data_IF_126365424260
#
_entry.id   IF_126365424260
#
_cell.length_a   1.000
_cell.length_b   1.000
_cell.length_c   1.000
_cell.angle_alpha   90.00
_cell.angle_beta   90.00
_cell.angle_gamma   90.00
#
_symmetry.space_group_name_H-M   'P 1'
#
loop_
_entity.id
_entity.type
_entity.pdbx_description
1 polymer ?
#
# COMPACT_ATOMS: atom_id res chain seq x y z
N UNK A 1 -4.72 25.31 -22.50
CA UNK A 1 -5.58 24.65 -21.85
C UNK A 1 -6.00 24.05 -20.73
N UNK A 2 -4.94 24.11 -19.57
CA UNK A 2 -5.15 24.52 -17.79
C UNK A 2 -5.73 25.43 -17.87
N UNK A 3 -5.53 26.58 -17.97
CA UNK A 3 -5.89 28.39 -17.85
C UNK A 3 -7.42 28.09 -17.95
N UNK A 4 -7.90 27.41 -18.74
CA UNK A 4 -9.52 27.56 -18.63
C UNK A 4 -10.19 26.83 -17.58
N UNK A 5 -11.24 27.10 -16.47
CA UNK A 5 -11.77 26.75 -15.53
C UNK A 5 -12.22 25.35 -15.49
N UNK A 6 -12.65 25.35 -17.09
CA UNK A 6 -13.30 23.55 -17.17
C UNK A 6 -12.15 22.55 -17.48
N UNK A 7 -11.11 22.94 -18.01
CA UNK A 7 -10.20 22.10 -17.69
C UNK A 7 -9.18 21.86 -16.67
N UNK A 8 -9.17 22.59 -15.63
CA UNK A 8 -8.52 22.53 -14.49
C UNK A 8 -9.06 21.78 -13.34
N UNK A 9 -10.51 21.95 -13.56
CA UNK A 9 -11.57 21.14 -13.06
C UNK A 9 -11.36 19.55 -12.86
N UNK A 10 -10.90 19.44 -14.90
CA UNK A 10 -11.18 18.52 -14.92
C UNK A 10 -10.11 17.76 -14.37
N UNK A 11 -9.09 18.15 -14.26
CA UNK A 11 -7.24 18.06 -14.51
C UNK A 11 -7.22 17.44 -12.55
N UNK A 12 -7.93 18.37 -11.77
CA UNK A 12 -7.96 18.14 -10.35
C UNK A 12 -8.98 17.14 -10.05
N UNK A 13 -10.20 17.18 -10.85
CA UNK A 13 -10.95 15.45 -10.13
C UNK A 13 -10.24 14.39 -10.33
N UNK A 14 -9.61 14.16 -11.66
CA UNK A 14 -8.75 12.82 -12.18
C UNK A 14 -7.94 12.52 -11.38
N UNK A 15 -7.13 13.40 -10.93
CA UNK A 15 -5.90 13.59 -10.00
C UNK A 15 -6.72 13.40 -8.67
N UNK A 16 -7.61 13.77 -7.90
CA UNK A 16 -7.93 13.25 -6.94
C UNK A 16 -8.91 11.90 -7.02
N UNK A 17 -9.32 11.32 -8.15
CA UNK A 17 -9.94 10.56 -7.72
C UNK A 17 -8.77 9.12 -7.70
N UNK A 18 -7.53 9.25 -8.64
CA UNK A 18 -5.95 8.15 -8.57
C UNK A 18 -5.95 8.56 -7.17
N UNK A 19 -5.39 9.72 -6.61
CA UNK A 19 -4.77 10.17 -5.34
C UNK A 19 -5.53 9.14 -4.14
N UNK A 20 -7.30 9.47 -4.20
CA UNK A 20 -7.62 8.61 -3.22
C UNK A 20 -7.78 6.64 -3.18
N UNK A 21 -7.72 6.44 -5.03
CA UNK A 21 -7.53 4.92 -5.00
C UNK A 21 -6.24 4.66 -4.12
N UNK A 22 -4.86 5.48 -4.25
CA UNK A 22 -3.85 5.18 -4.24
C UNK A 22 -3.58 5.33 -2.33
N UNK A 23 -4.71 6.14 -1.92
CA UNK A 23 -3.93 6.84 -0.78
C UNK A 23 -4.29 5.27 0.57
N UNK A 24 -5.52 4.62 0.72
CA UNK A 24 -5.64 3.14 0.94
C UNK A 24 -4.58 2.59 1.59
N UNK A 25 -3.87 2.35 0.06
CA UNK A 25 -2.82 1.44 -0.27
C UNK A 25 -1.39 1.81 0.59
N UNK A 26 -1.14 3.19 0.14
CA UNK A 26 -0.41 3.54 0.86
C UNK A 26 -0.20 3.86 2.46
N UNK A 27 -1.67 4.66 2.88
CA UNK A 27 -1.84 4.25 4.38
C UNK A 27 -1.68 2.43 4.97
N UNK A 28 -2.18 1.59 4.51
CA UNK A 28 -1.77 0.21 5.14
C UNK A 28 -0.03 0.22 4.69
N UNK A 29 0.56 0.14 3.99
CA UNK A 29 1.99 0.20 3.68
C UNK A 29 2.62 0.96 5.15
N UNK A 30 2.50 1.90 5.17
CA UNK A 30 3.12 3.16 6.32
C UNK A 30 2.73 2.44 7.54
N UNK A 31 1.61 2.31 7.88
CA UNK A 31 1.35 1.27 9.33
C UNK A 31 2.13 0.28 9.55
N UNK A 32 1.84 -0.84 7.84
CA UNK A 32 2.38 -1.78 8.62
C UNK A 32 4.17 -1.91 8.66
N UNK A 33 4.99 -0.94 7.90
CA UNK A 33 6.24 -0.90 8.29
C UNK A 33 6.67 -0.28 10.08
N UNK A 34 5.54 0.00 10.79
CA UNK A 34 5.69 0.05 12.02
C UNK A 34 5.72 -0.72 12.93
N UNK A 35 5.39 -2.13 12.66
CA UNK A 35 5.09 -2.88 13.04
C UNK A 35 4.24 -2.99 14.25
N UNK A 36 4.27 -3.90 15.50
CA UNK A 36 3.69 -4.05 16.84
C UNK A 36 3.91 -2.35 17.60
N UNK A 37 4.51 -1.84 17.34
CA UNK A 37 4.25 -0.14 18.29
C UNK A 37 2.90 0.48 17.25
N UNK A 38 3.19 0.06 16.16
CA UNK A 38 2.06 1.20 15.26
C UNK A 38 1.78 2.60 15.72
N UNK A 39 1.24 3.15 14.79
CA UNK A 39 1.40 5.16 14.75
C UNK A 39 0.14 5.26 15.27
N UNK A 40 -0.05 6.80 15.62
CA UNK A 40 -0.80 8.06 15.70
C UNK A 40 -1.53 8.64 14.87
N UNK A 41 -2.42 8.59 14.38
CA UNK A 41 -3.31 9.46 13.37
C UNK A 41 -2.17 10.60 12.86
N UNK A 42 -1.70 11.80 13.70
CA UNK A 42 -1.08 12.84 13.02
C UNK A 42 0.56 12.30 12.76
N UNK A 43 1.05 11.51 13.67
CA UNK A 43 2.42 11.24 13.20
C UNK A 43 2.54 10.48 11.81
N UNK A 44 1.08 10.07 11.45
CA UNK A 44 1.30 8.67 10.50
C UNK A 44 0.91 9.99 9.31
N UNK A 45 0.41 11.19 9.18
CA UNK A 45 0.15 11.92 8.60
C UNK A 45 1.56 12.44 8.25
N UNK A 46 2.13 12.84 9.51
CA UNK A 46 3.43 13.67 8.93
C UNK A 46 4.90 12.89 8.17
N UNK A 47 4.39 11.50 8.74
CA UNK A 47 5.34 10.53 7.64
C UNK A 47 4.99 10.00 6.33
N UNK A 48 3.50 10.26 6.15
CA UNK A 48 2.55 10.31 4.63
C UNK A 48 3.43 11.44 4.01
N UNK A 49 3.67 12.57 4.60
CA UNK A 49 3.57 13.67 3.81
C UNK A 49 5.50 13.47 3.77
N UNK A 50 6.27 13.34 4.23
CA UNK A 50 7.43 12.79 4.51
C UNK A 50 8.15 11.76 3.27
N UNK A 51 7.60 10.85 3.31
CA UNK A 51 7.65 9.37 2.40
C UNK A 51 7.67 10.07 1.05
N UNK A 52 6.20 10.43 0.62
CA UNK A 52 5.70 10.85 -0.88
C UNK A 52 6.40 12.02 -1.15
N UNK A 53 7.83 12.71 -0.88
CA UNK A 53 8.20 14.08 -1.10
C UNK A 53 7.14 14.64 -1.70
N UNK A 54 5.82 15.35 -0.71
CA UNK A 54 5.11 15.81 -1.49
C UNK A 54 4.35 15.24 -2.59
N UNK A 55 4.00 14.20 -3.37
CA UNK A 55 3.44 14.47 -4.00
C UNK A 55 2.37 14.17 -4.57
N UNK A 56 2.55 13.26 -3.01
CA UNK A 56 0.92 12.81 -2.81
C UNK A 56 0.41 13.36 -1.23
N UNK A 57 -0.36 14.50 -1.01
CA UNK A 57 -0.86 15.12 0.15
C UNK A 57 -2.25 15.05 0.86
N UNK A 58 -1.83 13.62 1.55
CA UNK A 58 -3.03 12.95 2.65
C UNK A 58 -3.30 13.98 3.12
N UNK A 59 -4.21 15.10 3.40
CA UNK A 59 -4.74 15.80 4.45
C UNK A 59 -5.37 15.18 5.34
N UNK A 60 -5.38 15.35 7.35
CA UNK A 60 -5.61 15.20 7.79
C UNK A 60 -7.29 14.82 7.87
N UNK A 61 -8.31 15.70 7.33
CA UNK A 61 -9.21 15.39 6.33
C UNK A 61 -9.88 14.44 5.80
N UNK A 62 -8.59 13.69 5.17
CA UNK A 62 -8.80 12.78 4.19
C UNK A 62 -8.20 11.07 5.02
N UNK A 63 -7.29 11.13 5.69
CA UNK A 63 -6.65 10.46 6.33
C UNK A 63 -7.32 9.69 7.39
N UNK A 64 -8.41 10.58 8.80
CA UNK A 64 -8.92 10.19 9.49
C UNK A 64 -10.37 9.28 9.15
N UNK A 65 -10.92 9.80 7.75
CA UNK A 65 -11.69 9.09 7.19
C UNK A 65 -11.62 7.28 6.63
N UNK A 66 -10.43 7.77 6.13
CA UNK A 66 -9.57 6.44 5.76
C UNK A 66 -9.51 5.05 6.67
N UNK A 67 -8.82 5.93 8.08
CA UNK A 67 -8.57 5.08 9.36
C UNK A 67 -9.71 4.69 9.41
N UNK A 68 -10.48 5.03 9.95
CA UNK A 68 -12.29 5.00 10.41
C UNK A 68 -12.58 4.02 9.09
N UNK A 69 -12.87 3.62 8.39
CA UNK A 69 -13.33 2.60 6.94
C UNK A 69 -12.14 1.33 7.23
N UNK A 70 -10.74 1.64 6.73
CA UNK A 70 -10.37 0.23 7.23
C UNK A 70 -9.99 -0.34 8.49
N UNK A 71 -10.39 0.57 9.79
CA UNK A 71 -10.86 0.17 11.14
C UNK A 71 -12.19 -0.83 11.40
N UNK A 72 -13.07 -0.36 10.31
CA UNK A 72 -14.50 -0.83 10.64
C UNK A 72 -14.21 -2.07 9.46
N UNK A 73 -13.54 -1.88 8.24
CA UNK A 73 -13.52 -3.13 7.31
C UNK A 73 -12.27 -4.55 8.21
N UNK A 74 -11.93 -4.20 9.40
CA UNK A 74 -10.94 -4.89 9.79
C UNK A 74 -10.14 -5.09 9.61
N UNK A 75 -9.70 -4.20 9.07
CA UNK A 75 -8.00 -4.03 8.19
C UNK A 75 -7.10 -4.03 9.43
N UNK A 76 -7.16 -2.58 9.77
CA UNK A 76 -6.87 -1.91 11.20
C UNK A 76 -7.19 -2.43 12.55
N UNK A 77 -7.04 -2.19 13.85
CA UNK A 77 -7.12 -2.23 15.02
C UNK A 77 -6.52 -1.00 15.72
N UNK A 78 -6.81 -0.41 17.15
CA UNK A 78 -6.52 0.69 17.08
C UNK A 78 -6.63 0.30 18.63
N UNK A 79 -5.64 1.10 19.66
CA UNK A 79 -5.75 0.82 21.03
C UNK A 79 -5.31 2.44 21.56
N UNK A 80 -6.31 3.05 21.86
CA UNK A 80 -5.89 3.90 23.27
C UNK A 80 -4.20 4.65 23.95
N UNK A 81 -3.41 5.10 23.47
CA UNK A 81 -2.29 5.43 24.49
C UNK A 81 -2.05 6.75 24.84
N UNK A 82 -1.40 6.99 25.91
CA UNK A 82 -0.86 8.43 26.06
C UNK A 82 -0.27 8.84 25.63
N UNK A 83 0.03 9.86 25.31
CA UNK A 83 1.21 10.68 24.32
C UNK A 83 0.92 12.20 24.98
N UNK A 84 2.22 12.78 25.26
CA UNK A 84 2.27 14.53 25.70
C UNK A 84 0.57 14.79 26.80
N UNK A 85 0.66 13.55 27.60
CA UNK A 85 -0.37 14.07 28.44
C UNK A 85 -1.78 14.13 27.48
N UNK A 86 -1.94 13.73 26.50
CA UNK A 86 -3.40 13.47 25.87
C UNK A 86 -3.46 11.87 25.29
N UNK A 87 -4.70 11.56 25.79
CA UNK A 87 -4.59 10.20 24.44
C UNK A 87 -4.93 10.12 23.30
N UNK A 88 -4.65 9.39 22.45
CA UNK A 88 -3.83 9.34 21.44
C UNK A 88 -4.90 7.64 21.18
N UNK A 89 -5.10 7.89 20.02
CA UNK A 89 -5.47 6.20 18.82
C UNK A 89 -4.50 5.91 18.57
N UNK A 90 -3.62 4.92 18.89
CA UNK A 90 -2.83 4.24 17.46
C UNK A 90 -2.96 3.18 16.84
N UNK A 91 -2.75 3.19 15.74
CA UNK A 91 -3.50 2.49 14.12
C UNK A 91 -2.38 1.10 14.65
N UNK A 92 -2.69 -0.51 14.10
CA UNK A 92 -2.34 -0.86 13.91
C UNK A 92 -2.46 -1.97 12.84
N UNK A 93 -1.96 -2.94 11.98
CA UNK A 93 -2.23 -3.82 11.07
C UNK A 93 -2.56 -5.03 11.00
N UNK A 94 -3.85 -5.26 11.19
CA UNK A 94 -4.67 -6.88 11.22
C UNK A 94 -3.65 -7.56 10.65
N UNK A 95 -3.73 -9.21 10.79
CA UNK A 95 -3.08 -10.06 9.76
C UNK A 95 -4.09 -9.96 8.13
N UNK A 96 -5.20 -9.82 8.60
CA UNK A 96 -5.90 -9.68 7.09
C UNK A 96 -6.00 -8.33 6.57
N UNK A 97 -5.73 -7.30 7.56
CA UNK A 97 -5.08 -6.39 6.77
C UNK A 97 -3.83 -6.15 5.84
N UNK A 98 -2.85 -6.84 6.65
CA UNK A 98 -1.71 -7.28 5.76
C UNK A 98 -2.03 -8.16 4.43
N UNK A 99 -2.52 -9.22 4.47
CA UNK A 99 -3.07 -10.10 3.13
C UNK A 99 -3.59 -9.03 2.55
N UNK A 100 -4.67 -8.02 2.43
CA UNK A 100 -5.40 -7.10 1.84
C UNK A 100 -3.84 -6.26 0.81
N UNK A 101 -3.27 -5.53 1.73
CA UNK A 101 -2.00 -4.64 1.12
C UNK A 101 -1.52 -5.75 0.22
N UNK A 102 -0.89 -7.20 0.48
CA UNK A 102 -0.17 -7.00 -0.13
C UNK A 102 -1.04 -7.99 -1.55
N UNK A 103 -2.10 -8.31 -1.52
CA UNK A 103 -2.95 -8.30 -2.87
C UNK A 103 -2.89 -7.25 -3.87
N UNK A 104 -3.32 -5.61 -2.85
CA UNK A 104 -3.35 -5.07 -3.48
C UNK A 104 -2.31 -4.22 -4.15
N UNK A 105 -1.12 -4.38 -3.17
CA UNK A 105 0.60 -3.92 -3.34
C UNK A 105 0.94 -4.65 -4.87
N UNK A 106 0.94 -5.94 -4.84
CA UNK A 106 1.55 -6.79 -6.15
C UNK A 106 0.44 -6.46 -7.49
N UNK A 107 -1.21 -6.43 -6.79
CA UNK A 107 -1.57 -6.02 -8.35
C UNK A 107 -1.29 -4.68 -8.90
N UNK A 108 -1.14 -3.46 -8.55
CA UNK A 108 -0.53 -2.21 -8.53
C UNK A 108 1.27 -2.36 -9.04
N UNK A 109 1.48 -3.06 -8.68
CA UNK A 109 3.22 -3.84 -9.18
C UNK A 109 2.70 -4.21 -10.86
N UNK A 110 1.96 -5.32 -10.41
CA UNK A 110 1.77 -5.73 -11.91
C UNK A 110 0.90 -4.87 -13.20
N UNK A 111 0.37 -3.85 -12.92
CA UNK A 111 -0.66 -2.94 -13.47
C UNK A 111 0.93 -1.90 -14.14
N UNK A 112 1.81 -1.17 -13.02
CA UNK A 112 2.46 -0.26 -13.36
C UNK A 112 3.48 -1.14 -14.44
N UNK A 113 3.94 -2.57 -14.09
CA UNK A 113 4.69 -2.94 -15.22
C UNK A 113 4.31 -3.16 -16.43
N UNK A 114 2.91 -3.47 -16.93
CA UNK A 114 2.94 -3.42 -17.68
C UNK A 114 2.23 -2.31 -18.42
N UNK A 115 1.96 -0.83 -17.76
CA UNK A 115 1.59 0.17 -18.00
C UNK A 115 3.76 0.57 -18.81
N UNK A 116 4.25 0.30 -18.14
CA UNK A 116 6.03 1.14 -18.46
C UNK A 116 6.23 0.09 -20.04
N UNK A 117 6.02 -0.82 -20.11
CA UNK A 117 5.89 -1.50 -22.21
C UNK A 117 5.66 -0.57 -22.87
N UNK A 118 4.17 0.66 -22.74
CA UNK A 118 3.54 1.45 -23.59
C UNK A 118 3.76 2.48 -23.44
N UNK A 119 4.28 2.84 -22.13
CA UNK A 119 4.23 4.36 -21.98
C UNK A 119 5.64 4.55 -21.54
N UNK A 120 5.90 5.59 -21.16
CA UNK A 120 7.23 6.33 -21.15
C UNK A 120 7.92 6.09 -19.71
N UNK A 121 7.70 5.27 -18.89
CA UNK A 121 7.59 4.55 -17.54
C UNK A 121 9.11 4.12 -17.22
N UNK A 122 10.11 4.46 -16.99
CA UNK A 122 11.30 3.57 -16.37
C UNK A 122 11.32 3.34 -14.66
N UNK A 123 10.73 2.32 -14.67
CA UNK A 123 10.88 1.70 -13.05
C UNK A 123 11.68 0.52 -12.80
N UNK A 124 12.17 0.49 -11.77
CA UNK A 124 13.36 -0.68 -11.68
C UNK A 124 12.36 -0.76 -10.30
N UNK A 125 11.51 -2.06 -10.35
CA UNK A 125 11.37 -3.14 -9.05
C UNK A 125 12.65 -3.97 -8.63
N UNK A 126 12.53 -3.17 -7.16
CA UNK A 126 13.05 -4.76 -5.73
C UNK A 126 12.74 -5.84 -6.32
N UNK A 127 13.11 -6.44 -7.49
CA UNK A 127 12.31 -8.02 -6.95
C UNK A 127 12.79 -9.17 -6.70
N UNK A 128 13.79 -8.98 -5.62
CA UNK A 128 14.48 -9.98 -4.75
C UNK A 128 14.20 -10.02 -3.82
N UNK A 129 13.19 -9.26 -2.86
CA UNK A 129 12.73 -8.78 -1.61
C UNK A 129 11.33 -9.73 -2.13
N UNK A 130 10.72 -9.99 -3.06
CA UNK A 130 9.13 -10.47 -2.86
C UNK A 130 9.15 -11.36 -4.33
N UNK A 131 8.02 -12.71 -4.13
CA UNK A 131 7.41 -12.61 -5.47
C UNK A 131 6.02 -12.28 -5.63
N UNK A 132 5.80 -12.30 -7.01
CA UNK A 132 4.44 -11.60 -7.08
C UNK A 132 3.64 -13.15 -7.95
N UNK A 133 2.61 -13.64 -7.23
CA UNK A 133 1.95 -14.84 -7.47
C UNK A 133 1.01 -14.07 -8.95
N UNK A 134 1.57 -15.52 -9.87
CA UNK A 134 0.96 -14.68 -11.55
C UNK A 134 -0.38 -15.51 -11.49
N UNK A 135 -1.10 -15.92 -10.85
CA UNK A 135 -2.32 -16.02 -10.83
C UNK A 135 -3.30 -14.73 -10.51
N UNK A 136 -3.05 -13.80 -9.09
CA UNK A 136 -3.86 -12.99 -8.48
C UNK A 136 -3.29 -11.61 -8.15
N UNK A 137 -1.97 -11.88 -8.69
CA UNK A 137 -1.06 -10.55 -8.07
C UNK A 137 -0.58 -10.29 -6.77
N UNK A 138 -0.64 -11.29 -5.83
CA UNK A 138 -0.66 -11.59 -4.11
C UNK A 138 1.16 -11.38 -4.30
N UNK A 139 1.20 -10.32 -3.58
CA UNK A 139 2.75 -9.71 -2.89
C UNK A 139 2.87 -11.56 -1.81
N UNK A 140 4.30 -11.57 -2.20
CA UNK A 140 4.67 -12.61 -0.87
C UNK A 140 6.29 -12.55 -0.79
N UNK A 141 6.55 -11.78 0.39
CA UNK A 141 7.68 -11.61 0.72
C UNK A 141 8.98 -12.87 0.64
N UNK A 142 10.10 -12.35 0.40
CA UNK A 142 11.49 -13.36 -0.09
C UNK A 142 11.74 -14.63 1.37
N UNK A 143 10.83 -14.06 2.42
CA UNK A 143 11.05 -15.25 3.97
C UNK A 143 9.86 -16.11 3.73
N UNK A 144 8.98 -15.85 2.99
CA UNK A 144 7.46 -16.64 3.39
C UNK A 144 7.64 -17.59 1.57
N UNK A 145 8.65 -17.62 0.99
CA UNK A 145 8.71 -18.26 -0.15
C UNK A 145 8.90 -19.42 -0.18
N UNK A 146 9.10 -20.26 1.08
CA UNK A 146 8.71 -21.11 1.69
C UNK A 146 7.56 -22.00 1.60
N UNK A 147 6.30 -21.59 1.08
CA UNK A 147 5.20 -21.68 1.22
C UNK A 147 4.72 -22.51 -0.12
N UNK A 148 4.41 -23.94 -0.38
CA UNK A 148 4.28 -24.43 -1.72
C UNK A 148 2.93 -24.19 -2.06
N UNK A 149 1.94 -23.27 -1.64
CA UNK A 149 0.74 -22.10 -1.98
C UNK A 149 0.56 -20.74 -1.66
N UNK A 150 0.15 -20.22 -2.37
CA UNK A 150 -0.80 -18.71 -2.40
C UNK A 150 -1.43 -18.88 -1.63
N UNK A 151 -1.67 -17.93 -0.17
CA UNK A 151 -2.14 -17.60 0.68
C UNK A 151 -3.32 -16.72 -0.05
N UNK A 152 -3.58 -15.96 -1.00
CA UNK A 152 -4.73 -15.99 -1.57
C UNK A 152 -5.44 -16.18 -2.13
N UNK A 153 -5.04 -16.80 -3.36
CA UNK A 153 -5.64 -18.24 -4.05
C UNK A 153 -5.51 -19.45 -4.14
N UNK A 154 -4.79 -20.24 -3.48
CA UNK A 154 -4.31 -21.51 -3.56
C UNK A 154 -3.52 -22.06 -4.88
N UNK A 155 -2.96 -21.42 -5.31
CA UNK A 155 -1.96 -21.72 -6.48
C UNK A 155 -0.80 -22.38 -6.58
N UNK A 156 0.12 -23.41 -6.72
CA UNK A 156 1.11 -24.16 -6.22
C UNK A 156 2.12 -23.10 -7.14
N UNK A 157 3.05 -22.96 -5.97
CA UNK A 157 4.65 -21.87 -6.12
C UNK A 157 5.16 -22.84 -6.62
N UNK A 158 5.71 -23.94 -6.65
CA UNK A 158 7.18 -24.68 -6.65
C UNK A 158 8.22 -24.25 -7.69
N UNK A 159 7.47 -24.20 -8.91
CA UNK A 159 7.90 -24.24 -10.26
C UNK A 159 8.12 -22.46 -10.54
N UNK A 160 7.66 -21.35 -9.42
CA UNK A 160 8.20 -20.44 -9.59
C UNK A 160 9.20 -19.87 -8.61
N UNK A 161 9.02 -20.62 -7.37
CA UNK A 161 10.38 -20.42 -6.45
C UNK A 161 11.72 -20.82 -6.93
N UNK A 162 11.72 -22.27 -7.50
CA UNK A 162 13.13 -22.90 -8.05
C UNK A 162 13.87 -22.02 -8.99
N UNK A 163 12.75 -21.32 -9.89
CA UNK A 163 12.92 -20.23 -11.28
C UNK A 163 13.76 -18.75 -10.55
N UNK A 164 13.49 -18.36 -9.07
CA UNK A 164 13.81 -17.24 -8.78
C UNK A 164 14.91 -17.59 -7.91
N UNK A 165 15.39 -18.74 -6.93
CA UNK A 165 16.25 -18.81 -6.41
C UNK A 165 17.70 -19.38 -7.34
N UNK A 166 17.33 -19.90 -8.52
CA UNK A 166 18.49 -20.18 -9.50
C UNK A 166 18.95 -18.73 -10.22
N UNK A 167 18.22 -17.52 -10.21
CA UNK A 167 18.86 -16.16 -10.13
C UNK A 167 20.37 -15.59 -9.37
N UNK A 168 20.25 -15.85 -8.60
CA UNK A 168 21.54 -15.48 -7.56
C UNK A 168 22.66 -16.46 -7.92
#
# INVERSE_FOLDING_TARGET
LINSEKYRQYVENSESEILRGISKLITLYTIKQKGEEGIYGYKLAQDLKKDLKNALIIKEGTLYPILRKLKADGLLVSKKKEYNGRLRSYYKITPDGINIYNHLMGFLTTLISSLSQIVDINIELNDECYLICPNCSNRIESKEISEEYCKACGLNLDHFQKKKLNRN
#
